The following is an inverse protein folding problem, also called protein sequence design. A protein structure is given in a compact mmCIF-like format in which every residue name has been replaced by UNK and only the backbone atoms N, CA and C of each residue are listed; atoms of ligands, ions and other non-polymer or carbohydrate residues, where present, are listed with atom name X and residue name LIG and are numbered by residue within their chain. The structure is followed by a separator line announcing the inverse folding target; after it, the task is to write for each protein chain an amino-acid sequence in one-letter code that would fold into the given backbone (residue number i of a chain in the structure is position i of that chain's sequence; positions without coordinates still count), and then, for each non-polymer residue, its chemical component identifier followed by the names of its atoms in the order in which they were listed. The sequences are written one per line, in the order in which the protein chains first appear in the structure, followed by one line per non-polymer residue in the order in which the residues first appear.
data_IF_444000687495
#
_entry.id   IF_444000687495
#
_cell.length_a   1.000
_cell.length_b   1.000
_cell.length_c   1.000
_cell.angle_alpha   90.00
_cell.angle_beta   90.00
_cell.angle_gamma   90.00
#
_symmetry.space_group_name_H-M   'P 1'
#
loop_
_entity.id
_entity.type
_entity.pdbx_description
1 polymer ?
#
# COMPACT_ATOMS: atom_id res chain seq x y z
N UNK A 1 5.82 -16.14 -16.12
CA UNK A 1 5.29 -16.58 -14.70
C UNK A 1 4.27 -16.02 -14.48
N UNK A 2 4.02 -14.55 -14.69
CA UNK A 2 2.31 -14.31 -14.16
C UNK A 2 2.01 -14.09 -16.07
N UNK A 3 1.76 -15.21 -16.05
CA UNK A 3 0.51 -15.51 -17.41
C UNK A 3 -0.58 -15.53 -17.00
N UNK A 4 -1.95 -15.10 -18.37
CA UNK A 4 -3.23 -15.13 -18.08
C UNK A 4 -4.02 -16.15 -17.18
N UNK A 5 -3.45 -17.48 -17.78
CA UNK A 5 -3.94 -18.68 -16.83
C UNK A 5 -3.49 -18.77 -15.41
N UNK A 6 -2.67 -17.90 -15.07
CA UNK A 6 -2.22 -18.12 -13.70
C UNK A 6 -3.26 -16.98 -13.30
N UNK A 7 -3.44 -15.58 -13.90
CA UNK A 7 -4.73 -15.06 -12.98
C UNK A 7 -6.73 -15.64 -13.05
N UNK A 8 -6.14 -16.28 -13.97
CA UNK A 8 -7.56 -17.33 -14.03
C UNK A 8 -7.58 -18.02 -13.05
N UNK A 9 -6.10 -18.94 -12.54
CA UNK A 9 -6.73 -19.45 -11.13
C UNK A 9 -7.28 -18.93 -10.29
N UNK A 10 -7.65 -20.35 -8.89
CA UNK A 10 -8.06 -19.98 -8.05
C UNK A 10 -7.36 -19.05 -7.00
N UNK A 11 -5.91 -19.07 -7.34
CA UNK A 11 -4.28 -18.90 -6.38
C UNK A 11 -4.41 -17.46 -7.05
N UNK A 12 -4.48 -16.90 -8.27
CA UNK A 12 -4.37 -15.59 -9.06
C UNK A 12 -5.35 -14.97 -8.70
N UNK A 13 -6.43 -15.28 -8.30
CA UNK A 13 -7.48 -14.12 -8.39
C UNK A 13 -7.58 -14.10 -6.71
N UNK A 14 -7.19 -15.20 -5.66
CA UNK A 14 -7.10 -14.96 -4.59
C UNK A 14 -6.23 -13.61 -4.03
N UNK A 15 -4.99 -13.65 -4.67
CA UNK A 15 -3.80 -12.91 -4.94
C UNK A 15 -3.76 -11.51 -5.47
N UNK A 16 -4.58 -11.66 -6.77
CA UNK A 16 -5.85 -10.07 -7.17
C UNK A 16 -6.57 -9.57 -5.75
N UNK A 17 -7.69 -10.23 -5.10
CA UNK A 17 -8.22 -9.84 -4.20
C UNK A 17 -7.73 -9.05 -2.93
N UNK A 18 -6.64 -10.00 -2.54
CA UNK A 18 -5.30 -9.27 -1.47
C UNK A 18 -4.85 -8.14 -2.10
N UNK A 19 -4.17 -8.32 -3.06
CA UNK A 19 -3.95 -6.94 -3.71
C UNK A 19 -4.48 -5.86 -2.94
N UNK A 20 -5.58 -5.85 -4.61
CA UNK A 20 -6.67 -4.83 -4.34
C UNK A 20 -7.31 -4.55 -2.95
N UNK A 21 -7.63 -5.42 -2.24
CA UNK A 21 -7.69 -5.12 -0.35
C UNK A 21 -6.50 -4.14 -0.16
N UNK A 22 -5.70 -4.76 -0.22
CA UNK A 22 -4.30 -3.44 0.52
C UNK A 22 -4.05 -2.41 0.09
N UNK A 23 -4.38 -2.15 -1.82
CA UNK A 23 -4.22 -1.52 -2.22
C UNK A 23 -5.52 -0.23 -1.62
N UNK A 24 -7.03 -0.32 -1.39
CA UNK A 24 -7.94 -0.20 -0.83
C UNK A 24 -7.40 0.51 0.59
N UNK A 25 -7.01 -0.50 1.36
CA UNK A 25 -6.49 0.37 2.69
C UNK A 25 -5.59 0.96 2.74
N UNK A 26 -4.98 0.95 2.02
CA UNK A 26 -3.51 2.75 1.42
C UNK A 26 -4.34 3.38 1.25
N UNK A 27 -5.23 3.51 0.52
CA UNK A 27 -6.17 4.65 -0.47
C UNK A 27 -7.11 5.34 0.90
N UNK A 28 -7.74 4.24 1.67
CA UNK A 28 -8.79 4.81 2.39
C UNK A 28 -7.54 5.86 3.65
N UNK A 29 -6.20 4.45 4.34
CA UNK A 29 -5.42 5.48 5.04
C UNK A 29 -4.95 6.82 4.50
N UNK A 30 -4.32 6.76 3.42
CA UNK A 30 -4.04 8.10 2.86
C UNK A 30 -5.28 9.55 3.08
N UNK A 31 -6.29 8.85 2.13
CA UNK A 31 -7.95 9.79 2.57
C UNK A 31 -7.79 10.28 3.95
N UNK A 32 -7.41 9.55 5.42
CA UNK A 32 -7.30 9.85 6.63
C UNK A 32 -6.18 10.58 6.53
N UNK A 33 -5.23 10.20 6.48
CA UNK A 33 -4.09 11.49 7.11
C UNK A 33 -3.75 12.86 6.03
N UNK A 34 -4.58 12.44 4.91
CA UNK A 34 -5.18 14.25 4.32
C UNK A 34 -5.78 14.68 4.94
N UNK A 35 -7.21 14.19 5.54
CA UNK A 35 -7.88 14.96 6.37
C UNK A 35 -7.77 15.27 7.45
N UNK A 36 -6.45 14.39 8.35
CA UNK A 36 -6.06 15.04 9.39
C UNK A 36 -5.29 16.41 9.57
N UNK A 37 -4.73 16.47 8.62
CA UNK A 37 -3.50 17.72 8.43
C UNK A 37 -3.69 18.25 9.65
N UNK A 38 -2.55 18.13 10.55
CA UNK A 38 -1.86 19.02 11.17
C UNK A 38 -0.19 18.78 10.39
N UNK A 39 0.06 19.94 9.38
CA UNK A 39 1.30 20.27 9.28
C UNK A 39 2.32 19.39 8.86
N UNK A 40 2.43 19.20 7.36
CA UNK A 40 3.75 18.34 7.01
C UNK A 40 4.42 17.14 7.95
N UNK A 41 3.60 16.16 7.94
CA UNK A 41 4.24 15.04 8.01
C UNK A 41 5.16 14.57 6.85
N UNK A 42 6.15 15.21 6.12
CA UNK A 42 7.57 14.83 5.63
C UNK A 42 8.06 13.63 6.17
N UNK A 43 7.98 12.63 5.86
CA UNK A 43 8.75 11.51 6.44
C UNK A 43 9.92 11.79 6.78
N UNK A 44 10.26 11.93 8.24
CA UNK A 44 11.19 12.05 9.05
C UNK A 44 12.02 10.71 8.70
N UNK A 45 12.82 10.74 7.92
CA UNK A 45 13.58 9.54 7.41
C UNK A 45 14.43 8.98 8.55
N UNK A 46 14.83 8.71 9.49
CA UNK A 46 15.31 8.73 10.67
C UNK A 46 17.22 8.84 9.95
N UNK A 47 17.37 10.27 10.38
CA UNK A 47 18.72 10.57 10.39
C UNK A 47 19.84 10.43 11.37
N UNK A 48 20.63 9.38 10.94
CA UNK A 48 21.31 8.38 11.92
C UNK A 48 22.76 9.60 12.00
N UNK A 49 23.15 10.35 13.01
CA UNK A 49 23.83 10.87 13.23
C UNK A 49 24.82 10.31 13.57
N UNK A 50 26.14 9.47 13.01
CA UNK A 50 27.39 9.02 13.57
C UNK A 50 28.37 10.03 13.69
N UNK A 51 28.18 10.46 15.34
CA UNK A 51 29.29 11.14 16.16
C UNK A 51 30.55 10.17 16.35
#
# INVERSE_FOLDING_TARGET
MFDRSFFASKLGFAALVSIAAMSAFNVFALTQQIGMTPHAAMVAAPLVQLA
#
